data_IF_765193238826
#
_entry.id   IF_765193238826
#
_cell.length_a   1.000
_cell.length_b   1.000
_cell.length_c   1.000
_cell.angle_alpha   90.00
_cell.angle_beta   90.00
_cell.angle_gamma   90.00
#
_symmetry.space_group_name_H-M   'P 1'
#
loop_
_entity.id
_entity.type
_entity.pdbx_description
1 polymer ?
#
# COMPACT_ATOMS: atom_id res chain seq x y z
N UNK A 1 -15.28 -7.94 21.14
CA UNK A 1 -14.66 -9.08 20.98
C UNK A 1 -13.97 -8.98 19.78
N UNK A 2 -13.25 -10.28 19.74
CA UNK A 2 -12.18 -10.52 18.50
C UNK A 2 -12.41 -12.09 18.08
N UNK A 3 -12.19 -11.98 16.39
CA UNK A 3 -12.06 -13.06 16.01
C UNK A 3 -11.48 -13.17 14.95
N UNK A 4 -11.57 -14.40 14.56
CA UNK A 4 -10.33 -14.92 12.81
C UNK A 4 -10.99 -15.38 11.91
N UNK A 5 -11.08 -14.83 10.85
CA UNK A 5 -11.68 -15.12 9.43
C UNK A 5 -10.60 -15.92 8.25
N UNK A 6 -11.41 -16.93 7.74
CA UNK A 6 -10.54 -16.89 6.71
C UNK A 6 -11.15 -16.67 5.32
N UNK A 7 -10.17 -16.21 4.13
CA UNK A 7 -10.83 -15.39 2.78
C UNK A 7 -11.56 -15.90 2.75
N UNK A 8 -12.42 -16.99 2.43
CA UNK A 8 -13.64 -17.58 2.20
C UNK A 8 -14.85 -16.78 2.78
N UNK A 9 -14.60 -16.61 4.33
CA UNK A 9 -15.75 -15.88 5.49
C UNK A 9 -15.37 -14.17 4.96
N UNK A 10 -14.49 -13.96 4.52
CA UNK A 10 -13.96 -12.76 3.93
C UNK A 10 -14.84 -12.49 2.80
N UNK A 11 -14.57 -13.13 2.04
CA UNK A 11 -15.61 -13.20 0.76
C UNK A 11 -17.18 -12.97 0.72
N UNK A 12 -17.78 -14.23 1.02
CA UNK A 12 -18.47 -14.68 1.24
C UNK A 12 -19.88 -13.58 2.32
N UNK A 13 -19.01 -12.71 3.21
CA UNK A 13 -19.69 -12.00 3.75
C UNK A 13 -20.02 -12.28 5.12
N UNK A 14 -19.79 -13.79 5.09
CA UNK A 14 -20.53 -14.64 6.86
C UNK A 14 -19.68 -13.54 7.94
N UNK A 15 -18.47 -13.48 7.71
CA UNK A 15 -18.13 -12.50 8.94
C UNK A 15 -18.91 -11.09 9.27
N UNK A 16 -19.59 -10.80 8.80
CA UNK A 16 -20.00 -9.71 8.94
C UNK A 16 -21.69 -10.11 9.97
N UNK A 17 -21.54 -11.29 9.84
CA UNK A 17 -22.91 -11.88 10.48
C UNK A 17 -22.35 -11.68 12.14
N UNK A 18 -21.07 -12.22 12.20
CA UNK A 18 -20.83 -12.50 13.63
C UNK A 18 -20.25 -11.08 14.17
N UNK A 19 -20.23 -9.72 13.32
CA UNK A 19 -19.93 -8.18 13.77
C UNK A 19 -21.17 -7.95 13.98
N UNK A 20 -22.38 -8.09 13.21
CA UNK A 20 -23.87 -7.99 13.59
C UNK A 20 -24.26 -6.82 12.92
N UNK A 21 -25.41 -6.92 12.94
CA UNK A 21 -26.56 -5.78 12.04
C UNK A 21 -26.07 -4.68 12.79
N UNK A 22 -25.96 -3.53 11.83
CA UNK A 22 -25.53 -2.22 12.09
C UNK A 22 -24.25 -1.69 12.80
N UNK A 23 -23.16 -2.53 12.97
CA UNK A 23 -22.28 -2.44 13.84
C UNK A 23 -20.89 -2.38 12.75
N UNK A 24 -19.90 -1.84 13.36
CA UNK A 24 -18.50 -1.31 12.84
C UNK A 24 -17.48 -2.80 12.71
N UNK A 25 -17.04 -3.36 12.32
CA UNK A 25 -15.84 -4.10 12.29
C UNK A 25 -14.45 -3.95 11.75
N UNK A 26 -13.53 -3.56 12.53
CA UNK A 26 -12.17 -3.52 12.64
C UNK A 26 -10.97 -4.57 12.12
N UNK A 27 -10.24 -4.24 11.45
CA UNK A 27 -9.18 -5.22 11.15
C UNK A 27 -7.77 -4.99 12.39
N UNK A 28 -7.48 -5.68 13.16
CA UNK A 28 -6.63 -6.07 14.40
C UNK A 28 -5.49 -6.28 13.37
N UNK A 29 -5.66 -7.10 12.73
CA UNK A 29 -4.61 -8.22 12.36
C UNK A 29 -5.12 -8.76 10.96
N UNK A 30 -3.79 -8.27 9.77
CA UNK A 30 -3.98 -8.71 8.31
C UNK A 30 -2.70 -9.88 8.14
N UNK A 31 -3.48 -11.08 7.88
CA UNK A 31 -2.27 -12.33 8.17
C UNK A 31 -1.62 -12.16 6.87
N UNK A 32 -0.54 -12.07 6.84
CA UNK A 32 0.62 -12.46 5.82
C UNK A 32 0.72 -13.91 5.27
N UNK A 33 -0.22 -14.26 3.79
CA UNK A 33 -0.08 -15.56 3.33
C UNK A 33 1.11 -15.67 2.35
N UNK A 34 2.27 -15.61 2.80
CA UNK A 34 3.87 -15.82 1.86
C UNK A 34 3.78 -16.40 2.42
N UNK A 35 3.67 -17.30 3.94
CA UNK A 35 4.58 -18.31 4.75
C UNK A 35 5.25 -17.75 6.15
N UNK A 36 5.56 -16.98 5.59
CA UNK A 36 6.75 -15.74 6.56
C UNK A 36 6.32 -15.68 7.91
N UNK A 37 5.19 -15.26 7.99
CA UNK A 37 4.15 -15.07 9.75
C UNK A 37 4.74 -13.88 9.90
N UNK A 38 4.79 -12.99 8.84
CA UNK A 38 4.59 -11.58 9.35
C UNK A 38 3.97 -10.71 9.21
N UNK A 39 2.53 -11.02 9.94
CA UNK A 39 1.12 -10.48 9.77
C UNK A 39 1.22 -9.22 10.55
N UNK A 40 1.04 -8.42 9.55
CA UNK A 40 0.62 -6.60 9.77
C UNK A 40 -0.80 -6.62 10.86
N UNK A 41 -0.26 -6.11 12.18
CA UNK A 41 -1.93 -5.47 13.23
C UNK A 41 -1.36 -4.82 13.82
N UNK A 42 -2.33 -3.82 14.75
CA UNK A 42 -1.98 -3.22 15.76
C UNK A 42 -3.27 -3.35 17.36
N UNK A 43 -2.66 -3.11 17.92
CA UNK A 43 -3.43 -3.68 19.45
C UNK A 43 -4.10 -2.31 19.88
N UNK A 44 -3.76 -1.13 19.49
CA UNK A 44 -4.74 0.11 19.46
C UNK A 44 -5.53 0.26 18.44
N UNK A 45 -6.89 0.22 19.28
CA UNK A 45 -8.07 0.23 18.13
C UNK A 45 -8.22 1.29 17.83
N UNK A 46 -7.46 2.77 18.05
CA UNK A 46 -7.51 3.88 17.17
C UNK A 46 -7.09 3.89 15.98
N UNK A 47 -6.44 3.26 15.48
CA UNK A 47 -5.37 3.20 14.76
C UNK A 47 -5.77 1.77 13.54
N UNK A 48 -6.55 1.18 14.28
CA UNK A 48 -7.10 -0.06 13.24
C UNK A 48 -8.23 0.64 11.96
N UNK A 49 -8.26 -0.18 10.79
CA UNK A 49 -8.92 0.09 9.70
C UNK A 49 -10.09 -0.45 9.45
N UNK A 50 -10.82 -0.08 8.99
CA UNK A 50 -12.30 -0.98 8.64
C UNK A 50 -12.32 -1.90 7.87
N UNK A 51 -13.36 -2.91 7.79
CA UNK A 51 -13.68 -3.98 7.17
C UNK A 51 -15.40 -4.36 6.60
N UNK A 52 -15.70 -3.82 7.56
CA UNK A 52 -17.13 -3.92 8.13
C UNK A 52 -17.96 -2.59 8.46
N UNK A 53 -18.66 -1.97 7.61
CA UNK A 53 -19.53 -0.75 8.02
C UNK A 53 -21.16 -1.42 8.29
N UNK A 54 -21.99 -1.01 9.32
CA UNK A 54 -23.44 -0.47 9.57
C UNK A 54 -23.64 -2.71 8.99
N UNK A 55 -22.70 -3.41 9.50
CA UNK A 55 -23.18 -4.80 9.44
C UNK A 55 -22.55 -5.92 7.98
N UNK A 56 -22.36 -4.76 7.00
CA UNK A 56 -21.78 -5.31 5.56
C UNK A 56 -20.44 -5.30 5.57
N UNK A 57 -20.06 -5.91 4.58
CA UNK A 57 -18.45 -5.79 4.41
C UNK A 57 -18.39 -4.88 3.12
N UNK A 58 -17.52 -4.12 3.47
CA UNK A 58 -17.04 -3.04 2.41
C UNK A 58 -15.91 -3.43 1.12
N UNK A 59 -16.42 -3.29 0.20
CA UNK A 59 -16.28 -3.68 -1.05
C UNK A 59 -15.15 -2.83 -2.25
N UNK A 60 -14.65 -3.33 -3.05
CA UNK A 60 -14.13 -2.13 -4.18
C UNK A 60 -14.33 -3.09 -5.47
N UNK A 61 -15.13 -2.33 -6.09
CA UNK A 61 -15.52 -3.24 -7.19
C UNK A 61 -16.10 -4.76 -6.70
N UNK A 62 -17.12 -5.00 -6.19
CA UNK A 62 -17.95 -6.14 -5.61
C UNK A 62 -16.86 -6.96 -4.74
N UNK A 63 -15.78 -7.13 -4.72
CA UNK A 63 -14.83 -7.70 -3.75
C UNK A 63 -14.49 -7.32 -2.13
N UNK A 64 -14.06 -7.85 -0.93
CA UNK A 64 -13.89 -6.95 -0.31
C UNK A 64 -12.68 -6.27 -0.39
N UNK A 65 -12.43 -4.69 0.61
CA UNK A 65 -11.79 -4.11 0.85
C UNK A 65 -11.72 -3.32 2.14
N UNK A 66 -10.17 -3.52 2.85
CA UNK A 66 -9.71 -2.92 4.08
C UNK A 66 -10.48 -1.06 3.25
N UNK A 67 -11.10 -0.62 4.31
CA UNK A 67 -11.18 0.77 4.60
C UNK A 67 -10.26 1.84 5.07
N UNK A 68 -9.76 3.04 4.83
CA UNK A 68 -8.84 3.91 5.41
C UNK A 68 -9.48 4.61 5.22
N UNK A 69 -10.26 5.05 5.81
CA UNK A 69 -11.04 6.08 6.08
C UNK A 69 -10.62 7.80 6.31
N UNK A 70 -11.04 9.17 5.83
CA UNK A 70 -10.59 10.11 6.13
C UNK A 70 -11.25 10.49 7.01
N UNK A 71 -10.27 10.12 8.46
CA UNK A 71 -10.77 10.59 9.94
C UNK A 71 -9.45 11.27 10.76
N UNK A 72 -10.03 11.75 11.76
CA UNK A 72 -8.92 12.46 12.75
C UNK A 72 -7.65 11.55 13.29
N UNK A 73 -7.91 10.21 13.39
CA UNK A 73 -6.97 9.05 13.51
C UNK A 73 -6.42 8.28 12.65
N UNK A 74 -5.16 8.87 12.32
CA UNK A 74 -4.30 8.52 11.45
C UNK A 74 -4.06 6.46 11.37
N UNK A 75 -4.66 5.78 10.43
CA UNK A 75 -4.95 4.64 10.74
C UNK A 75 -3.37 3.75 10.15
N UNK A 76 -3.44 2.84 10.89
CA UNK A 76 -1.66 1.75 10.55
C UNK A 76 -1.85 0.99 10.94
N UNK A 77 -1.49 -0.16 10.29
CA UNK A 77 -0.85 -1.70 10.77
C UNK A 77 0.53 -1.78 10.66
N UNK A 78 1.35 -2.67 11.25
CA UNK A 78 2.33 -2.48 11.47
C UNK A 78 3.15 -4.22 11.52
N UNK A 79 3.94 -4.39 10.75
CA UNK A 79 4.41 -5.79 10.84
C UNK A 79 5.96 -5.80 10.75
N UNK A 80 7.05 -7.02 11.55
CA UNK A 80 8.59 -6.42 10.90
C UNK A 80 8.75 -7.28 9.87
N UNK A 81 9.49 -6.65 8.62
CA UNK A 81 10.15 -7.59 7.11
C UNK A 81 11.57 -7.44 7.29
N UNK A 82 11.65 -8.38 6.48
CA UNK A 82 13.36 -8.26 5.65
C UNK A 82 13.46 -7.42 4.59
N UNK A 83 13.66 -6.83 3.63
CA UNK A 83 13.75 -6.19 3.07
C UNK A 83 15.33 -6.44 2.48
N UNK A 84 15.97 -6.58 1.05
CA UNK A 84 17.34 -6.68 0.45
C UNK A 84 17.42 -5.07 -0.02
N UNK A 85 18.48 -5.48 -1.25
CA UNK A 85 19.15 -3.82 -1.97
C UNK A 85 17.99 -4.49 -3.18
N UNK A 86 17.07 -5.72 -3.34
CA UNK A 86 16.20 -5.46 -4.88
C UNK A 86 14.66 -5.79 -4.20
N UNK A 87 13.98 -4.87 -4.35
CA UNK A 87 12.68 -4.85 -4.12
C UNK A 87 11.26 -4.86 -5.19
N UNK A 88 10.35 -5.16 -5.03
CA UNK A 88 8.91 -5.56 -6.18
C UNK A 88 7.87 -5.29 -4.96
N UNK A 89 6.55 -4.31 -5.73
CA UNK A 89 5.34 -4.36 -5.22
C UNK A 89 4.47 -4.84 -6.22
N UNK A 90 3.62 -5.21 -5.76
CA UNK A 90 2.06 -5.06 -6.61
C UNK A 90 0.81 -4.78 -5.54
N UNK A 91 0.18 -3.52 -5.70
CA UNK A 91 -1.13 -3.49 -5.12
C UNK A 91 -2.33 -2.89 -5.71
N UNK A 92 -3.60 -3.80 -5.26
CA UNK A 92 -4.38 -3.11 -5.74
C UNK A 92 -5.22 -2.61 -4.55
N UNK A 93 -6.21 -1.31 -4.92
CA UNK A 93 -6.76 -0.35 -3.88
C UNK A 93 -7.41 0.83 -5.07
N UNK A 94 -8.35 1.72 -4.17
CA UNK A 94 -8.90 3.23 -4.30
C UNK A 94 -7.92 3.97 -3.78
N UNK A 95 -7.79 5.22 -4.06
CA UNK A 95 -7.02 6.58 -3.39
C UNK A 95 -7.80 7.80 -3.50
N UNK A 96 -8.05 8.48 -2.40
CA UNK A 96 -8.30 9.95 -2.65
C UNK A 96 -6.68 11.14 -1.83
N UNK A 97 -6.89 11.46 -2.98
CA UNK A 97 -5.47 12.64 -2.47
C UNK A 97 -6.40 13.27 -1.19
N UNK A 98 -5.20 13.55 -0.66
CA UNK A 98 -5.47 14.95 0.49
C UNK A 98 -4.73 15.98 0.11
N UNK A 99 -5.54 17.25 0.53
CA UNK A 99 -5.01 18.20 0.22
C UNK A 99 -3.86 18.74 1.42
N UNK A 100 -2.88 19.37 0.55
CA UNK A 100 -1.76 19.33 1.31
C UNK A 100 -0.39 18.55 1.82
N UNK A 101 -1.24 17.53 1.25
CA UNK A 101 0.03 16.02 1.85
C UNK A 101 -0.24 15.01 0.66
N UNK A 102 0.52 13.62 0.66
CA UNK A 102 0.63 12.76 0.67
C UNK A 102 0.19 11.53 1.03
N UNK A 103 -0.33 10.76 0.73
CA UNK A 103 -0.75 9.48 0.91
C UNK A 103 0.07 7.95 0.90
N UNK A 104 0.30 6.97 1.64
CA UNK A 104 1.30 6.03 1.35
C UNK A 104 0.53 4.61 1.94
N UNK A 105 0.47 3.85 0.44
CA UNK A 105 0.09 2.54 0.81
C UNK A 105 0.68 1.38 1.37
N UNK A 106 2.56 2.02 2.19
CA UNK A 106 2.75 1.19 3.08
C UNK A 106 3.90 1.60 3.06
N UNK A 107 4.53 2.31 4.23
CA UNK A 107 6.45 2.52 4.55
C UNK A 107 7.10 1.68 5.03
N UNK A 108 8.43 1.22 4.64
CA UNK A 108 9.51 0.33 5.07
C UNK A 108 10.47 1.30 5.90
N UNK A 109 10.75 1.22 6.89
CA UNK A 109 11.86 2.07 8.01
C UNK A 109 11.16 3.03 8.05
N UNK A 110 11.90 4.11 8.41
CA UNK A 110 12.09 5.18 8.67
C UNK A 110 12.05 6.77 7.32
N UNK A 111 11.09 7.29 7.48
CA UNK A 111 10.66 8.70 5.97
C UNK A 111 11.70 9.13 5.80
N UNK A 112 12.20 9.79 6.62
CA UNK A 112 13.40 10.82 6.24
C UNK A 112 14.75 10.09 6.43
N UNK A 113 14.79 8.52 6.34
CA UNK A 113 16.47 7.86 6.54
C UNK A 113 16.65 7.37 5.07
N UNK A 114 17.83 7.42 4.94
CA UNK A 114 18.64 6.88 3.89
C UNK A 114 18.19 5.21 3.28
N UNK A 115 17.58 4.21 4.41
CA UNK A 115 17.34 3.12 4.37
C UNK A 115 15.85 2.81 4.55
N UNK A 116 15.16 2.99 3.30
CA UNK A 116 13.62 3.00 3.57
C UNK A 116 13.43 2.55 2.26
N UNK A 117 11.94 1.86 2.17
CA UNK A 117 11.31 1.55 1.05
C UNK A 117 9.71 2.28 1.12
N UNK A 118 9.00 2.79 0.50
CA UNK A 118 7.29 2.78 0.28
C UNK A 118 7.23 3.16 -1.01
N UNK A 119 5.48 2.56 -1.37
CA UNK A 119 4.86 3.41 -2.19
C UNK A 119 4.30 4.55 -1.55
N UNK A 120 3.76 5.63 -2.75
CA UNK A 120 2.82 6.74 -2.29
C UNK A 120 2.23 6.67 -3.77
N UNK A 121 0.79 6.52 -3.74
CA UNK A 121 -0.16 6.36 -4.82
C UNK A 121 -0.47 7.62 -5.44
N UNK A 122 -0.58 8.77 -4.70
CA UNK A 122 -0.85 9.52 -4.91
C UNK A 122 -0.01 10.87 -3.91
N UNK A 123 0.50 11.17 -4.71
CA UNK A 123 1.60 12.96 -3.59
C UNK A 123 0.62 13.71 -3.85
N UNK A 124 1.00 14.79 -2.41
CA UNK A 124 0.05 16.32 -2.54
C UNK A 124 0.82 17.10 -2.30
N UNK A 125 0.73 18.08 -2.74
CA UNK A 125 1.93 19.22 -3.09
C UNK A 125 3.04 19.28 -3.36
N UNK A 126 3.67 20.48 -4.16
CA UNK A 126 5.15 20.23 -4.75
C UNK A 126 6.04 20.32 -3.42
N UNK A 127 7.21 19.26 -3.53
CA UNK A 127 8.23 19.21 -2.79
C UNK A 127 9.55 19.11 -3.63
N UNK A 128 10.72 19.24 -3.05
CA UNK A 128 11.80 19.02 -3.76
C UNK A 128 11.85 18.29 -4.41
N UNK A 129 11.33 17.05 -4.33
CA UNK A 129 12.13 15.65 -4.75
C UNK A 129 10.27 15.40 -6.15
N UNK A 130 9.02 15.84 -6.07
CA UNK A 130 8.36 15.78 -6.22
C UNK A 130 6.77 16.33 -6.13
N UNK A 131 6.34 16.32 -7.71
CA UNK A 131 5.22 17.49 -7.74
C UNK A 131 3.65 16.79 -7.74
N UNK A 132 2.68 17.40 -7.50
CA UNK A 132 1.93 16.98 -6.92
C UNK A 132 0.72 15.57 -7.42
N UNK A 133 0.08 15.31 -6.87
CA UNK A 133 -0.78 13.99 -7.74
C UNK A 133 0.08 12.83 -8.18
N UNK A 134 1.78 13.05 -8.21
CA UNK A 134 2.72 11.87 -9.22
C UNK A 134 2.35 10.78 -8.33
N UNK A 135 2.53 9.57 -8.59
CA UNK A 135 2.87 8.34 -7.78
C UNK A 135 4.38 8.03 -7.96
N UNK A 136 4.91 7.66 -6.71
CA UNK A 136 5.94 7.80 -5.96
C UNK A 136 6.35 6.17 -5.86
N UNK A 137 7.88 5.74 -5.89
CA UNK A 137 8.27 4.70 -5.10
C UNK A 137 9.82 5.13 -5.03
N UNK A 138 9.83 4.20 -3.67
CA UNK A 138 10.97 5.12 -2.48
C UNK A 138 11.91 4.00 -2.61
N UNK A 139 13.40 4.32 -3.00
CA UNK A 139 14.24 3.08 -2.12
C UNK A 139 15.31 4.16 -0.94
N UNK A 140 14.87 5.25 -1.42
CA UNK A 140 15.38 6.05 -0.02
C UNK A 140 14.56 7.20 0.28
N UNK A 141 14.99 7.80 1.83
CA UNK A 141 14.04 8.63 1.95
C UNK A 141 13.82 10.24 1.27
N UNK A 142 12.52 10.84 1.55
CA UNK A 142 12.69 12.31 1.23
C UNK A 142 13.69 13.50 1.33
N UNK A 143 14.20 13.54 2.53
CA UNK A 143 15.17 14.32 2.95
C UNK A 143 16.08 13.94 2.75
N UNK A 144 16.94 12.49 2.17
CA UNK A 144 18.20 12.35 2.19
C UNK A 144 19.42 12.58 1.09
N UNK A 145 18.76 14.21 0.61
CA UNK A 145 19.39 14.68 -0.21
C UNK A 145 19.89 13.98 -1.91
N UNK A 146 18.61 12.63 -1.60
CA UNK A 146 18.97 11.75 -2.70
C UNK A 146 17.47 11.43 -3.51
N UNK A 147 16.98 11.69 -3.07
CA UNK A 147 15.21 12.05 -3.66
C UNK A 147 14.77 10.40 -4.03
N UNK A 148 13.35 10.03 -4.25
CA UNK A 148 12.57 9.27 -4.50
C UNK A 148 13.40 8.71 -5.80
N UNK A 149 13.52 6.70 -6.21
CA UNK A 149 14.08 6.38 -6.98
C UNK A 149 13.20 6.43 -8.46
N UNK A 150 11.65 6.33 -7.84
CA UNK A 150 10.79 6.68 -9.39
C UNK A 150 9.79 7.41 -8.79
N UNK A 151 9.65 8.24 -9.76
CA UNK A 151 8.51 9.61 -9.71
C UNK A 151 7.74 9.51 -11.58
N UNK A 152 5.97 9.23 -11.21
CA UNK A 152 5.34 9.64 -12.43
C UNK A 152 5.11 11.00 -13.13
N UNK A 153 5.53 11.23 -14.28
CA UNK A 153 4.91 12.50 -14.49
C UNK A 153 3.41 12.41 -14.91
N UNK A 154 2.73 13.38 -14.58
CA UNK A 154 1.46 13.52 -13.96
C UNK A 154 0.56 12.89 -13.02
N UNK A 155 -0.63 12.64 -13.16
CA UNK A 155 -1.35 11.89 -12.43
C UNK A 155 -1.70 10.42 -12.55
N UNK A 156 -1.06 9.37 -12.51
CA UNK A 156 -1.20 8.17 -13.32
C UNK A 156 -2.18 7.30 -12.56
N UNK A 157 -2.58 7.77 -11.30
CA UNK A 157 -3.78 7.56 -10.30
C UNK A 157 -4.97 8.83 -10.10
N UNK A 158 -6.54 8.27 -10.39
CA UNK A 158 -7.34 9.39 -9.94
C UNK A 158 -7.45 9.18 -8.81
N UNK A 159 -7.66 10.08 -8.26
CA UNK A 159 -8.26 10.50 -6.88
C UNK A 159 -9.72 10.38 -6.51
N UNK A 160 -9.76 9.28 -5.81
CA UNK A 160 -11.00 8.29 -6.07
C UNK A 160 -11.23 7.48 -5.56
N UNK A 161 -12.37 7.31 -4.49
CA UNK A 161 -12.56 6.14 -3.50
C UNK A 161 -13.11 4.75 -4.15
N UNK A 162 -13.83 5.13 -5.05
CA UNK A 162 -14.39 3.56 -5.73
C UNK A 162 -13.71 3.62 -6.97
N UNK A 163 -12.61 4.45 -7.56
CA UNK A 163 -11.53 3.86 -8.89
C UNK A 163 -10.57 3.13 -8.54
N UNK A 164 -10.96 1.87 -8.66
CA UNK A 164 -10.01 0.51 -8.36
C UNK A 164 -8.60 0.68 -9.66
N UNK A 165 -7.14 0.94 -8.77
CA UNK A 165 -6.27 0.57 -9.87
C UNK A 165 -5.05 -0.67 -9.12
N UNK A 166 -4.42 -0.92 -10.12
CA UNK A 166 -3.59 -2.07 -9.63
C UNK A 166 -1.91 -0.70 -10.01
N UNK A 167 -1.07 -1.23 -8.66
CA UNK A 167 0.14 -1.20 -8.95
C UNK A 167 1.14 -1.87 -8.96
N UNK A 168 1.98 -1.95 -9.76
CA UNK A 168 3.12 -2.83 -9.47
C UNK A 168 4.95 -1.53 -10.25
N UNK A 169 5.57 -1.95 -9.30
CA UNK A 169 6.71 -0.88 -9.26
C UNK A 169 8.30 -2.55 -8.68
N UNK A 170 9.39 -2.02 -9.44
CA UNK A 170 10.37 -2.76 -9.16
C UNK A 170 11.70 -2.10 -9.41
N UNK A 171 12.26 -1.61 -7.76
CA UNK A 171 13.33 -1.26 -7.71
C UNK A 171 14.60 -2.57 -8.14
N UNK A 172 15.89 -2.05 -8.30
CA UNK A 172 17.06 -3.13 -8.13
C UNK A 172 18.35 -2.16 -8.76
N UNK A 173 19.46 -2.76 -8.99
CA UNK A 173 21.00 -2.11 -9.40
C UNK A 173 20.75 -1.50 -11.08
N UNK A 174 19.76 -2.75 -11.48
CA UNK A 174 19.60 -2.83 -13.29
C UNK A 174 18.08 -2.22 -13.51
N UNK A 175 16.71 -2.18 -12.92
CA UNK A 175 16.04 -1.99 -13.04
C UNK A 175 15.43 -0.89 -11.90
N UNK A 176 14.53 0.38 -12.88
CA UNK A 176 13.89 1.15 -11.84
C UNK A 176 12.62 1.48 -12.78
N UNK A 177 11.38 0.52 -12.69
CA UNK A 177 10.24 0.77 -13.47
C UNK A 177 8.67 0.71 -12.76
N UNK A 178 7.51 1.38 -12.76
CA UNK A 178 6.69 1.65 -12.11
C UNK A 178 5.56 1.21 -13.42
N UNK A 179 4.30 0.28 -13.27
CA UNK A 179 3.28 0.66 -13.92
C UNK A 179 1.99 0.42 -13.12
N UNK A 180 0.69 1.51 -13.30
CA UNK A 180 -0.48 1.37 -13.26
C UNK A 180 -1.64 0.94 -14.73
N UNK A 181 -2.30 -0.22 -13.78
CA UNK A 181 -3.18 -1.01 -14.42
C UNK A 181 -2.45 -1.50 -16.20
N UNK A 182 -1.21 -2.31 -15.93
CA UNK A 182 -0.32 -2.75 -16.74
C UNK A 182 0.18 -1.63 -17.86
N UNK A 183 -0.16 -0.69 -17.64
CA UNK A 183 0.24 0.22 -18.39
C UNK A 183 1.92 1.23 -17.54
N UNK A 184 2.77 1.32 -18.47
CA UNK A 184 3.97 1.38 -17.86
C UNK A 184 3.97 3.26 -17.98
N UNK A 185 4.16 3.87 -16.39
CA UNK A 185 4.29 5.28 -16.36
C UNK A 185 5.25 6.03 -16.98
N UNK A 186 4.98 7.50 -17.73
CA UNK A 186 6.04 8.24 -18.04
C UNK A 186 6.70 8.70 -16.73
N UNK A 187 7.81 9.05 -16.96
CA UNK A 187 8.51 9.37 -15.23
C UNK A 187 9.31 10.75 -15.22
N UNK A 188 9.14 11.10 -14.41
CA UNK A 188 9.74 12.61 -13.97
C UNK A 188 11.04 12.23 -13.32
N UNK A 189 11.26 11.10 -12.57
CA UNK A 189 12.50 10.29 -12.46
C UNK A 189 12.55 8.83 -12.42
N UNK A 190 13.58 8.17 -13.04
CA UNK A 190 13.73 6.80 -12.91
C UNK A 190 15.15 6.56 -13.16
N UNK A 191 15.42 6.41 -11.38
CA UNK A 191 16.88 5.77 -11.32
C UNK A 191 17.27 4.78 -10.32
N UNK A 192 17.39 3.91 -11.17
CA UNK A 192 18.28 2.48 -10.50
C UNK A 192 18.66 2.61 -9.31
N UNK A 193 19.28 1.88 -8.58
CA UNK A 193 20.14 1.89 -7.19
C UNK A 193 19.33 1.25 -6.36
N UNK A 194 19.53 0.38 -5.32
CA UNK A 194 18.90 -0.31 -4.40
C UNK A 194 18.94 0.66 -3.41
N UNK A 195 17.78 0.14 -2.38
CA UNK A 195 17.35 0.60 -1.09
C UNK A 195 18.49 -0.26 -0.56
N UNK A 196 18.75 0.36 0.95
CA UNK A 196 20.05 -0.33 2.22
C UNK A 196 18.68 -1.28 2.52
N UNK A 197 19.57 -2.81 2.31
CA UNK A 197 19.13 -3.91 2.99
C UNK A 197 18.97 -3.61 4.58
N UNK A 198 18.05 -4.46 5.17
CA UNK A 198 17.52 -4.15 6.27
C UNK A 198 16.64 -5.72 6.75
N UNK A 199 17.60 -6.26 7.71
CA UNK A 199 17.13 -6.76 8.99
C UNK A 199 16.09 -6.78 10.08
N UNK A 200 15.19 -6.81 10.19
CA UNK A 200 13.93 -6.15 11.14
C UNK A 200 13.49 -4.82 11.18
N UNK A 201 13.37 -4.55 9.43
CA UNK A 201 12.46 -2.98 9.10
C UNK A 201 10.95 -3.34 9.38
N UNK A 202 10.59 -2.04 10.33
CA UNK A 202 9.11 -2.02 10.60
C UNK A 202 8.82 -1.60 9.61
N UNK A 203 7.68 -2.75 8.84
CA UNK A 203 6.33 -2.10 8.09
C UNK A 203 5.77 -1.39 8.61
N UNK A 204 4.84 -0.44 7.91
CA UNK A 204 3.74 0.43 8.67
C UNK A 204 3.10 0.17 7.05
N UNK A 205 1.74 -0.22 7.10
CA UNK A 205 0.68 -0.11 6.06
C UNK A 205 -0.26 0.95 6.67
N UNK A 206 -0.38 1.62 5.27
CA UNK A 206 -1.56 2.18 5.23
C UNK A 206 -0.81 3.57 5.83
N UNK A 207 0.27 4.13 6.45
CA UNK A 207 0.80 5.15 6.57
C UNK A 207 2.31 4.99 6.41
N UNK A 208 3.22 6.07 7.31
CA UNK A 208 4.62 6.13 7.86
C UNK A 208 4.80 5.72 9.43
N UNK A 209 5.79 5.27 9.76
CA UNK A 209 6.65 5.85 11.18
C UNK A 209 6.00 6.85 11.82
N UNK A 210 6.14 8.33 11.08
CA UNK A 210 5.23 9.27 12.09
C UNK A 210 3.69 9.39 11.66
N UNK A 211 2.86 8.49 11.78
CA UNK A 211 1.64 8.27 11.66
C UNK A 211 1.35 9.62 10.83
N UNK A 212 1.84 10.23 9.42
CA UNK A 212 1.09 11.19 8.82
C UNK A 212 0.78 11.66 7.57
N UNK A 213 1.02 10.70 6.94
CA UNK A 213 0.69 10.69 5.79
C UNK A 213 -0.11 9.21 5.53
N UNK A 214 -1.61 8.97 6.18
CA UNK A 214 -1.91 7.97 5.91
C UNK A 214 -3.11 7.70 4.40
N UNK A 215 -2.90 6.79 4.05
CA UNK A 215 -3.89 6.21 2.86
C UNK A 215 -5.37 6.38 2.98
N UNK A 216 -5.85 6.99 2.13
CA UNK A 216 -7.16 7.71 2.10
C UNK A 216 -7.70 6.78 1.14
N UNK A 217 -8.86 5.67 1.27
CA UNK A 217 -9.48 5.14 0.31
C UNK A 217 -9.40 3.39 0.41
N UNK A 218 -9.24 2.57 -0.36
CA UNK A 218 -9.50 1.21 0.03
C UNK A 218 -8.37 0.35 -0.89
N UNK A 219 -7.96 -0.87 0.17
CA UNK A 219 -7.12 -1.67 0.03
C UNK A 219 -7.64 -2.88 -0.15
N UNK A 220 -7.16 -3.59 -1.36
CA UNK A 220 -7.75 -4.65 -1.34
C UNK A 220 -6.88 -6.05 -1.76
N UNK A 221 -5.42 -5.03 -1.69
CA UNK A 221 -4.43 -6.26 -1.65
C UNK A 221 -2.98 -5.50 -1.52
N UNK A 222 -1.89 -6.00 -1.19
CA UNK A 222 -0.23 -5.29 -1.03
C UNK A 222 0.62 -6.37 -0.70
N UNK A 223 1.22 -7.07 -2.18
CA UNK A 223 2.15 -8.03 -2.15
C UNK A 223 3.78 -6.95 -2.02
N UNK A 224 4.40 -7.83 -1.32
CA UNK A 224 5.81 -6.83 -1.03
C UNK A 224 7.02 -8.46 -1.48
N UNK A 225 7.91 -7.73 -2.72
CA UNK A 225 8.55 -8.77 -2.58
C UNK A 225 10.04 -8.28 -2.23
N UNK A 226 11.13 -8.64 -1.27
CA UNK A 226 12.47 -8.84 -0.83
C UNK A 226 13.22 -9.19 -2.07
N UNK A 227 13.01 -8.88 -3.58
CA UNK A 227 13.54 -9.22 -4.99
C UNK A 227 13.07 -8.65 -5.77
N UNK A 228 13.59 -8.12 -7.10
CA UNK A 228 13.63 -7.90 -8.56
C UNK A 228 12.49 -9.16 -9.09
N UNK A 229 10.85 -8.70 -9.08
CA UNK A 229 10.16 -9.58 -9.43
C UNK A 229 9.53 -9.03 -11.33
N UNK A 230 10.67 -7.72 -11.87
CA UNK A 230 10.28 -7.27 -13.08
C UNK A 230 10.28 -8.60 -14.54
N UNK A 231 11.01 -9.62 -14.25
CA UNK A 231 10.90 -10.47 -15.05
C UNK A 231 9.48 -11.49 -15.03
N UNK A 232 8.51 -11.03 -13.73
CA UNK A 232 7.86 -11.91 -13.92
C UNK A 232 6.34 -11.11 -13.64
N UNK A 233 6.06 -9.72 -13.83
CA UNK A 233 5.63 -8.71 -13.63
C UNK A 233 3.97 -9.32 -14.64
N UNK A 234 4.41 -9.61 -15.89
CA UNK A 234 3.12 -9.81 -16.12
C UNK A 234 2.14 -11.22 -16.31
N UNK A 235 3.22 -11.84 -15.57
CA UNK A 235 2.27 -12.91 -14.64
C UNK A 235 1.62 -13.05 -13.73
N UNK A 236 1.92 -11.62 -12.57
CA UNK A 236 1.83 -11.43 -11.25
C UNK A 236 0.77 -10.52 -11.59
N UNK A 237 0.99 -9.64 -12.42
CA UNK A 237 -0.56 -8.27 -12.82
C UNK A 237 -1.74 -9.30 -13.64
N UNK A 238 -1.35 -10.30 -14.32
CA UNK A 238 -2.20 -11.17 -15.03
C UNK A 238 -3.15 -12.20 -14.00
N UNK A 239 -2.47 -12.56 -13.27
CA UNK A 239 -3.04 -13.51 -11.38
C UNK A 239 -3.82 -12.25 -11.33
N UNK A 240 -3.68 -11.30 -10.57
CA UNK A 240 -4.07 -10.47 -10.20
C UNK A 240 -5.62 -9.86 -10.58
N UNK A 241 -5.22 -9.24 -11.90
CA UNK A 241 -6.01 -8.89 -13.20
C UNK A 241 -7.39 -10.43 -12.85
N UNK A 242 -7.17 -10.94 -12.84
CA UNK A 242 -7.94 -12.37 -13.69
C UNK A 242 -8.82 -11.99 -11.90
N UNK A 243 -8.41 -12.10 -11.02
CA UNK A 243 -9.25 -12.08 -9.33
C UNK A 243 -9.92 -10.83 -9.23
N UNK A 244 -9.42 -9.42 -9.03
CA UNK A 244 -9.83 -8.44 -9.35
C UNK A 244 -10.56 -7.72 -10.24
N UNK A 245 -10.40 -8.40 -11.53
CA UNK A 245 -11.21 -7.98 -12.73
C UNK A 245 -10.44 -6.81 -13.13
N UNK A 246 -9.45 -6.32 -13.17
CA UNK A 246 -8.51 -5.10 -13.55
C UNK A 246 -7.69 -5.13 -14.77
#
# INVERSE_FOLDING_TARGET
AFAEFNGAQVRDGTLASWVGAGNTGFVRNWYDQSGNGRHAGTSNSSLQPILVSSGSVITLNGLPAIDWPAESANKCLSATITITSAFSTLAVFSAVRRAGGYIKLYNIGPDSGTSNACLAPITGAAAEDWADSQAVFFGRGFLSGQGPRIVSTGSPITSSSTAQNMLFATLSSSVAAMHVNKTQVSYAAQLTGSATAQTDATLYVGNNDGGSQQHIGRMQEVIIWGSDKSGSRTLAESEVSAYYGI
#
